data_IF_253594142647
#
_entry.id   IF_253594142647
#
_cell.length_a   1.000
_cell.length_b   1.000
_cell.length_c   1.000
_cell.angle_alpha   90.00
_cell.angle_beta   90.00
_cell.angle_gamma   90.00
#
_symmetry.space_group_name_H-M   'P 1'
#
loop_
_entity.id
_entity.type
_entity.pdbx_description
1 polymer ?
#
# COMPACT_ATOMS: atom_id res chain seq x y z
N UNK A 1 -15.60 10.31 -3.52
CA UNK A 1 -15.60 9.21 -2.27
C UNK A 1 -14.28 8.30 -3.33
N UNK A 2 -13.68 7.58 -1.93
CA UNK A 2 -12.89 6.62 -2.44
C UNK A 2 -13.47 5.01 -2.68
N UNK A 3 -13.20 3.86 -3.58
CA UNK A 3 -13.56 2.94 -4.06
C UNK A 3 -13.31 2.55 -2.15
N UNK A 4 -14.59 1.46 -2.20
CA UNK A 4 -14.21 0.31 -0.74
C UNK A 4 -14.08 -0.98 -1.48
N UNK A 5 -12.88 -1.62 -1.30
CA UNK A 5 -12.11 -2.66 -1.71
C UNK A 5 -12.96 -3.63 -0.93
N UNK A 6 -12.34 -5.41 -1.49
CA UNK A 6 -12.75 -6.17 -0.93
C UNK A 6 -11.53 -6.58 -0.17
N UNK A 7 -11.88 -7.18 1.11
CA UNK A 7 -10.85 -7.22 2.00
C UNK A 7 -9.98 -6.17 2.70
N UNK A 8 -10.30 -5.09 2.95
CA UNK A 8 -10.31 -4.04 3.29
C UNK A 8 -11.30 -3.73 4.37
N UNK A 9 -10.56 -3.13 5.60
CA UNK A 9 -11.21 -2.63 6.37
C UNK A 9 -11.05 -1.37 6.85
N UNK A 10 -11.97 -0.18 6.48
CA UNK A 10 -11.97 0.84 6.71
C UNK A 10 -12.33 1.51 8.32
N UNK A 11 -11.81 2.09 8.89
CA UNK A 11 -12.14 2.52 10.32
C UNK A 11 -11.26 3.88 10.63
N UNK A 12 -11.19 5.04 11.37
CA UNK A 12 -10.87 6.11 11.35
C UNK A 12 -9.42 5.82 12.19
N UNK A 13 -9.01 5.02 12.93
CA UNK A 13 -7.73 4.70 12.84
C UNK A 13 -6.81 3.93 11.99
N UNK A 14 -7.69 3.23 10.99
CA UNK A 14 -7.11 2.21 10.25
C UNK A 14 -6.59 3.32 8.56
N UNK A 15 -5.66 2.94 7.94
CA UNK A 15 -4.92 3.52 6.79
C UNK A 15 -4.65 2.51 5.90
N UNK A 16 -5.52 2.34 4.48
CA UNK A 16 -4.45 1.36 3.68
C UNK A 16 -3.57 2.30 2.66
N UNK A 17 -2.76 1.71 2.58
CA UNK A 17 -1.37 1.94 1.49
C UNK A 17 -1.70 0.54 0.74
N UNK A 18 -0.90 0.94 -0.72
CA UNK A 18 -0.65 -0.32 -1.54
C UNK A 18 0.83 0.01 -2.47
N UNK A 19 1.67 -1.34 -2.54
CA UNK A 19 3.09 -1.28 -3.02
C UNK A 19 2.83 -2.04 -4.42
N UNK A 20 3.99 -1.67 -5.43
CA UNK A 20 4.24 -2.92 -6.66
C UNK A 20 4.89 -4.09 -5.77
N UNK A 21 4.29 -4.82 -6.22
CA UNK A 21 5.01 -6.39 -6.32
C UNK A 21 5.41 -6.96 -7.52
N UNK A 22 6.96 -6.81 -8.13
CA UNK A 22 7.34 -7.20 -9.39
C UNK A 22 6.91 -8.63 -9.52
N UNK A 23 7.03 -8.54 -10.96
CA UNK A 23 6.49 -10.06 -11.36
C UNK A 23 7.65 -11.11 -11.10
N UNK A 24 6.97 -12.38 -10.74
CA UNK A 24 7.99 -13.05 -10.20
C UNK A 24 8.51 -12.95 -8.55
N UNK A 25 8.03 -11.62 -8.23
CA UNK A 25 8.68 -11.13 -6.98
C UNK A 25 8.07 -12.02 -5.59
N UNK A 26 8.37 -12.51 -4.19
CA UNK A 26 7.62 -13.14 -3.45
C UNK A 26 6.79 -11.62 -2.64
N UNK A 27 5.84 -11.56 -2.86
CA UNK A 27 5.20 -10.59 -1.95
C UNK A 27 5.17 -10.55 -0.55
N UNK A 28 5.03 -11.57 0.24
CA UNK A 28 5.77 -11.73 2.22
C UNK A 28 7.09 -11.45 1.78
N UNK A 29 7.69 -11.54 0.74
CA UNK A 29 9.54 -11.53 1.17
C UNK A 29 9.09 -9.84 1.27
N UNK A 30 8.93 -9.10 0.12
CA UNK A 30 8.77 -7.84 0.66
C UNK A 30 7.87 -7.08 1.11
N UNK A 31 7.27 -7.74 1.63
CA UNK A 31 6.20 -7.35 3.15
C UNK A 31 7.30 -7.22 4.58
N UNK A 32 8.29 -7.98 4.37
CA UNK A 32 9.13 -8.47 5.61
C UNK A 32 10.55 -7.30 5.41
N UNK A 33 10.56 -6.53 4.25
CA UNK A 33 11.61 -5.57 3.98
C UNK A 33 11.13 -4.01 4.31
N UNK A 34 9.60 -4.33 4.12
CA UNK A 34 8.88 -2.90 4.11
C UNK A 34 8.93 -1.76 4.99
N UNK A 35 9.37 -2.54 6.05
CA UNK A 35 9.78 -1.68 7.25
C UNK A 35 11.18 -2.04 8.06
N UNK A 36 11.79 -2.64 7.67
CA UNK A 36 13.52 -3.55 8.13
C UNK A 36 14.25 -1.53 7.45
N UNK A 37 14.38 -1.45 6.63
CA UNK A 37 15.08 -0.01 6.04
C UNK A 37 14.46 1.41 6.63
N UNK A 38 13.82 1.02 7.89
CA UNK A 38 13.66 2.58 8.31
C UNK A 38 14.61 2.63 9.57
N UNK A 39 15.49 3.46 9.35
CA UNK A 39 16.79 3.38 10.39
C UNK A 39 16.36 3.85 11.52
N UNK A 40 15.50 4.58 11.77
CA UNK A 40 14.81 5.26 13.18
C UNK A 40 13.51 4.90 12.91
N UNK A 41 12.79 3.68 13.46
CA UNK A 41 11.25 3.90 13.63
C UNK A 41 10.30 4.97 14.29
N UNK A 42 9.46 5.67 13.44
CA UNK A 42 8.76 6.71 14.35
C UNK A 42 7.41 6.14 14.92
N UNK A 43 7.08 5.16 14.22
CA UNK A 43 5.81 3.90 14.69
C UNK A 43 5.97 3.31 15.78
N UNK A 44 5.34 3.90 16.96
CA UNK A 44 5.79 3.72 18.64
C UNK A 44 4.49 2.43 18.92
N UNK A 45 3.57 2.71 18.40
CA UNK A 45 2.23 1.93 18.53
C UNK A 45 1.59 1.65 17.15
N UNK A 46 0.33 0.48 17.89
CA UNK A 46 -0.19 -0.06 16.78
C UNK A 46 0.52 -1.18 15.59
N UNK A 47 0.20 -1.83 14.36
CA UNK A 47 0.78 -2.49 13.87
C UNK A 47 0.64 -1.97 12.63
N UNK A 48 0.60 -3.35 11.19
CA UNK A 48 0.64 -3.38 9.97
C UNK A 48 0.91 -4.41 9.40
N UNK A 49 -0.83 -5.14 8.80
CA UNK A 49 -1.34 -6.14 8.39
C UNK A 49 -1.27 -6.28 7.15
N UNK A 50 -0.94 -7.52 6.64
CA UNK A 50 -0.64 -7.68 4.66
C UNK A 50 -2.25 -7.82 4.94
N UNK A 51 -2.93 -7.25 3.44
CA UNK A 51 -4.37 -7.14 2.78
C UNK A 51 -4.57 -8.39 1.55
N UNK A 52 -5.35 -9.00 1.97
CA UNK A 52 -5.50 -10.18 0.76
C UNK A 52 -6.32 -9.24 -0.39
N UNK A 53 -5.95 -8.26 -0.56
CA UNK A 53 -6.50 -7.20 -1.66
C UNK A 53 -5.03 -7.15 -2.62
N UNK A 54 -5.55 -6.84 -3.55
CA UNK A 54 -4.48 -6.71 -4.69
C UNK A 54 -5.06 -6.24 -6.07
N UNK A 55 -4.65 -4.95 -6.67
CA UNK A 55 -5.22 -4.43 -7.74
C UNK A 55 -3.88 -4.31 -9.00
N UNK A 56 -4.58 -5.22 -9.75
CA UNK A 56 -3.87 -4.87 -10.94
C UNK A 56 -4.57 -3.52 -12.05
N UNK A 57 -3.23 -3.05 -12.57
CA UNK A 57 -3.16 -2.33 -13.48
C UNK A 57 -3.56 -2.52 -14.43
N UNK A 58 -3.81 -1.57 -16.14
CA UNK A 58 -4.18 -1.94 -17.28
C UNK A 58 -2.78 -2.29 -17.78
N UNK A 59 -1.63 -1.66 -17.38
CA UNK A 59 -0.10 -2.37 -17.82
C UNK A 59 0.19 -3.63 -17.28
N UNK A 60 -0.21 -4.24 -16.56
CA UNK A 60 -0.14 -5.33 -16.11
C UNK A 60 0.19 -5.64 -14.62
N UNK A 61 0.80 -4.54 -14.05
CA UNK A 61 1.61 -4.57 -12.38
C UNK A 61 0.54 -4.57 -11.37
N UNK A 62 1.07 -5.05 -10.36
CA UNK A 62 0.23 -5.74 -9.34
C UNK A 62 0.36 -5.21 -8.02
N UNK A 63 -0.05 -4.20 -7.77
CA UNK A 63 -0.70 -3.30 -6.48
C UNK A 63 -0.79 -4.20 -4.93
N UNK A 64 -0.11 -4.70 -4.42
CA UNK A 64 -1.08 -5.24 -2.85
C UNK A 64 -1.23 -3.85 -2.03
N UNK A 65 -2.32 -4.58 -1.34
CA UNK A 65 -2.88 -3.64 0.14
C UNK A 65 -1.88 -4.04 1.28
N UNK A 66 -2.24 -2.87 1.71
CA UNK A 66 -1.56 -3.08 3.87
C UNK A 66 -2.31 -1.99 4.24
N UNK A 67 -2.37 -2.36 5.65
CA UNK A 67 -3.64 -1.48 6.17
C UNK A 67 -2.26 -0.87 7.55
N UNK A 68 -2.23 -0.26 8.11
CA UNK A 68 -1.49 0.42 9.09
C UNK A 68 -2.96 0.71 10.38
N UNK A 69 -2.71 0.48 11.45
CA UNK A 69 -3.84 0.96 12.17
C UNK A 69 -3.10 1.11 13.69
N UNK A 70 -3.44 2.31 13.94
CA UNK A 70 -2.77 2.95 15.11
C UNK A 70 -4.07 4.04 15.43
N UNK A 71 -3.54 4.92 16.75
CA UNK A 71 -4.28 6.09 17.59
C UNK A 71 -3.93 7.19 16.58
N UNK A 72 -2.37 7.09 15.76
CA UNK A 72 -1.81 7.90 15.00
C UNK A 72 -1.18 7.30 13.86
N UNK A 73 -2.01 7.66 13.00
CA UNK A 73 -0.96 6.81 11.65
C UNK A 73 -0.33 7.92 10.87
N UNK A 74 0.03 9.05 11.49
CA UNK A 74 1.16 10.16 10.80
C UNK A 74 2.35 9.23 11.14
N UNK A 75 2.90 8.68 12.27
CA UNK A 75 4.32 7.92 12.31
C UNK A 75 4.39 7.06 11.16
N UNK A 76 3.24 6.26 11.15
CA UNK A 76 3.41 4.91 10.16
C UNK A 76 3.45 5.28 8.32
N UNK A 77 2.75 6.41 8.08
CA UNK A 77 2.55 6.92 7.10
C UNK A 77 4.32 7.51 6.49
N UNK A 78 5.07 7.78 7.64
CA UNK A 78 6.49 8.18 7.56
C UNK A 78 7.15 7.65 7.29
N UNK A 79 7.33 6.27 8.26
CA UNK A 79 8.01 5.02 7.95
C UNK A 79 8.04 4.39 6.68
N UNK A 80 6.59 4.45 6.62
CA UNK A 80 6.18 3.43 4.73
C UNK A 80 6.78 4.41 3.64
N UNK A 81 6.42 5.48 3.50
CA UNK A 81 7.09 6.41 2.40
C UNK A 81 8.42 6.30 2.20
N UNK A 82 9.08 6.23 3.55
CA UNK A 82 10.95 6.50 3.64
C UNK A 82 11.44 5.32 3.15
N UNK A 83 10.92 4.16 3.48
CA UNK A 83 11.24 3.03 3.33
C UNK A 83 10.82 2.50 1.84
N UNK A 84 9.89 2.81 1.31
CA UNK A 84 9.84 2.38 0.18
C UNK A 84 10.45 3.33 -1.47
N UNK A 85 10.87 4.39 -0.64
CA UNK A 85 11.50 5.11 -1.29
C UNK A 85 13.07 4.95 -1.44
N UNK A 86 13.54 4.30 -0.36
CA UNK A 86 15.10 3.63 -0.33
C UNK A 86 14.84 2.50 -1.06
N UNK A 87 14.02 1.75 -0.71
CA UNK A 87 13.97 0.66 -1.37
C UNK A 87 13.73 0.92 -2.96
N UNK A 88 13.57 1.83 -3.84
CA UNK A 88 13.01 1.99 -4.87
C UNK A 88 11.79 1.47 -5.28
N UNK A 89 10.94 1.08 -3.91
CA UNK A 89 9.16 0.31 -4.30
C UNK A 89 8.09 1.56 -4.41
N UNK A 90 7.96 1.27 -6.01
CA UNK A 90 6.52 2.42 -6.52
C UNK A 90 5.33 1.98 -5.37
N UNK A 91 4.84 2.91 -4.51
CA UNK A 91 3.37 3.15 -4.23
C UNK A 91 2.63 3.24 -4.71
N UNK A 92 1.54 3.44 -4.26
CA UNK A 92 -0.05 3.63 -5.03
C UNK A 92 -1.09 4.08 -3.78
N UNK A 93 -1.98 5.01 -4.26
CA UNK A 93 -2.99 5.46 -3.12
C UNK A 93 -4.21 5.69 -4.18
N UNK A 94 -5.12 5.64 -3.17
CA UNK A 94 -6.36 6.50 -4.04
C UNK A 94 -6.80 7.88 -3.81
N UNK A 95 -7.04 8.83 -5.16
CA UNK A 95 -7.50 9.77 -4.68
C UNK A 95 -9.01 9.90 -5.40
N UNK A 96 -9.75 10.09 -4.42
CA UNK A 96 -11.43 9.94 -5.36
C UNK A 96 -11.03 8.45 -6.44
N UNK A 97 -11.37 8.90 -7.13
CA UNK A 97 -11.40 7.45 -8.30
C UNK A 97 -10.59 7.18 -8.84
N UNK A 98 -9.57 7.20 -8.69
CA UNK A 98 -8.08 7.23 -9.19
C UNK A 98 -7.30 6.65 -8.42
N UNK A 99 -6.32 5.68 -8.67
CA UNK A 99 -5.18 5.11 -8.03
C UNK A 99 -4.29 6.34 -8.52
N UNK A 100 -3.27 6.82 -7.96
CA UNK A 100 -2.04 7.64 -8.29
C UNK A 100 -1.18 7.14 -7.48
N UNK A 101 0.11 6.62 -8.51
CA UNK A 101 1.48 6.13 -7.98
C UNK A 101 2.17 7.27 -7.81
N UNK A 102 3.28 6.55 -6.92
CA UNK A 102 4.23 7.28 -6.14
C UNK A 102 5.14 7.99 -7.52
N UNK A 103 5.63 7.65 -8.73
CA UNK A 103 6.22 7.63 -10.00
C UNK A 103 5.09 8.45 -10.84
N UNK A 104 4.20 8.77 -10.44
CA UNK A 104 3.39 10.00 -11.28
C UNK A 104 2.39 9.21 -11.86
N UNK A 105 1.80 8.45 -12.10
CA UNK A 105 1.03 7.05 -13.25
C UNK A 105 -0.17 7.61 -12.23
N UNK A 106 -1.43 7.05 -13.14
CA UNK A 106 -2.25 7.22 -12.55
C UNK A 106 -3.68 6.29 -13.74
N UNK A 107 -4.56 5.85 -12.41
CA UNK A 107 -4.96 4.82 -13.50
C UNK A 107 -6.74 4.86 -12.62
N UNK A 108 -7.61 5.06 -13.48
CA UNK A 108 -9.38 5.27 -12.89
C UNK A 108 -9.59 3.70 -12.16
N UNK A 109 -10.35 3.83 -11.23
CA UNK A 109 -10.59 2.94 -10.52
C UNK A 109 -11.33 1.66 -11.42
N UNK A 110 -12.05 2.03 -12.70
CA UNK A 110 -13.03 1.20 -13.18
C UNK A 110 -11.97 0.77 -14.23
N UNK A 111 -10.80 0.90 -14.64
CA UNK A 111 -9.76 0.21 -15.36
C UNK A 111 -8.91 -0.69 -14.60
N UNK A 112 -9.05 -0.43 -13.76
CA UNK A 112 -8.42 -1.47 -12.35
C UNK A 112 -9.26 -3.33 -12.13
N UNK A 113 -8.56 -4.31 -12.10
CA UNK A 113 -8.88 -5.67 -11.83
C UNK A 113 -8.74 -5.24 -9.93
N UNK A 114 -9.57 -5.72 -9.88
CA UNK A 114 -9.51 -5.89 -8.30
C UNK A 114 -10.25 -7.43 -7.44
N UNK A 115 -8.66 -7.75 -6.84
CA UNK A 115 -8.73 -9.12 -6.49
C UNK A 115 -8.69 -9.37 -4.91
N UNK A 116 -8.87 -10.51 -4.66
CA UNK A 116 -9.21 -11.37 -3.22
C UNK A 116 -8.62 -12.21 -2.81
N UNK A 117 -7.59 -12.20 -2.00
CA UNK A 117 -6.93 -13.40 -1.58
C UNK A 117 -7.75 -13.90 -0.46
#
# INVERSE_FOLDING_TARGET
MEPRLPGIWYASDRQTAFYLVPDGASQKALFRTLFRAVETRRATEGGVVENGCYLTTPDGENFHSITFHAKRLGPWRRDFAESTQAQGIVTARFRGRRLITSDGRRYWFRDLVVERC
#
